data_IF_187690982769
#
_entry.id   IF_187690982769
#
_cell.length_a   1.000
_cell.length_b   1.000
_cell.length_c   1.000
_cell.angle_alpha   90.00
_cell.angle_beta   90.00
_cell.angle_gamma   90.00
#
_symmetry.space_group_name_H-M   'P 1'
#
loop_
_entity.id
_entity.type
_entity.pdbx_description
1 polymer ?
#
# COMPACT_ATOMS: atom_id res chain seq x y z
N UNK A 1 -0.84 20.24 -5.18
CA UNK A 1 -1.70 21.05 -6.11
C UNK A 1 -1.15 22.14 -7.21
N UNK A 2 -1.67 23.29 -6.32
CA UNK A 2 -1.40 24.33 -6.94
C UNK A 2 -0.51 24.68 -7.83
N UNK A 3 1.01 24.42 -7.63
CA UNK A 3 1.64 24.83 -8.22
C UNK A 3 2.06 23.69 -9.19
N UNK A 4 1.45 22.42 -9.35
CA UNK A 4 1.07 22.09 -10.81
C UNK A 4 0.10 22.57 -12.10
N UNK A 5 -0.53 22.99 -11.44
CA UNK A 5 -1.75 23.55 -11.92
C UNK A 5 -1.31 25.44 -12.70
N UNK A 6 -0.72 26.10 -11.27
CA UNK A 6 0.16 26.79 -12.61
C UNK A 6 1.24 26.94 -13.40
N UNK A 7 1.53 26.01 -13.50
CA UNK A 7 2.42 25.11 -14.44
C UNK A 7 2.40 24.44 -15.31
N UNK A 8 0.70 24.33 -15.88
CA UNK A 8 -0.22 23.60 -16.91
C UNK A 8 0.60 22.16 -16.81
N UNK A 9 0.84 21.41 -15.65
CA UNK A 9 1.35 20.20 -15.54
C UNK A 9 0.40 19.42 -15.06
N UNK A 10 -0.57 19.85 -14.09
CA UNK A 10 -1.23 19.16 -13.16
C UNK A 10 -2.03 17.98 -14.19
N UNK A 11 -1.98 18.23 -15.25
CA UNK A 11 -2.93 17.20 -16.21
C UNK A 11 -2.08 16.32 -16.78
N UNK A 12 -0.92 15.93 -16.71
CA UNK A 12 0.18 15.02 -17.49
C UNK A 12 0.92 14.45 -16.22
N UNK A 13 0.34 14.68 -14.96
CA UNK A 13 0.97 14.19 -13.46
C UNK A 13 0.80 13.06 -13.00
N UNK A 14 0.96 12.24 -13.00
CA UNK A 14 0.68 11.09 -11.67
C UNK A 14 0.98 11.49 -10.39
N UNK A 15 0.22 11.58 -9.80
CA UNK A 15 0.47 11.84 -7.92
C UNK A 15 -0.38 11.08 -7.34
N UNK A 16 0.68 10.25 -5.79
CA UNK A 16 0.67 9.30 -5.23
C UNK A 16 1.12 9.70 -3.87
N UNK A 17 0.06 10.02 -2.98
CA UNK A 17 0.19 9.91 -1.83
C UNK A 17 0.25 8.69 -0.78
N UNK A 18 1.51 8.50 -0.17
CA UNK A 18 1.27 7.65 1.42
C UNK A 18 2.42 7.80 2.33
N UNK A 19 2.76 7.04 3.29
CA UNK A 19 2.87 6.97 4.32
C UNK A 19 3.94 6.01 4.58
N UNK A 20 5.01 6.09 4.64
CA UNK A 20 6.17 4.71 5.08
C UNK A 20 5.88 3.99 6.25
N UNK A 21 5.32 4.65 7.36
CA UNK A 21 4.06 3.71 8.35
C UNK A 21 3.72 4.54 8.60
N UNK A 22 2.48 4.20 10.17
CA UNK A 22 1.93 4.74 10.86
C UNK A 22 2.50 4.66 12.18
N UNK A 23 1.94 5.27 13.38
CA UNK A 23 1.94 5.82 14.64
C UNK A 23 1.20 5.32 15.64
N UNK A 24 1.36 4.67 16.69
CA UNK A 24 0.32 4.18 18.23
C UNK A 24 -0.27 5.42 18.51
N UNK A 25 0.12 6.27 18.38
CA UNK A 25 0.14 7.21 19.79
C UNK A 25 -0.56 7.55 20.57
N UNK A 26 -0.30 6.33 21.51
CA UNK A 26 -1.25 5.99 22.64
C UNK A 26 -2.33 4.37 22.46
N UNK A 27 -2.11 4.27 20.89
CA UNK A 27 -3.51 3.62 21.01
C UNK A 27 -2.48 2.16 21.52
N UNK A 28 -3.26 1.13 22.47
CA UNK A 28 -3.17 0.02 22.89
C UNK A 28 -2.13 0.58 24.01
N UNK A 29 -2.06 1.09 24.66
CA UNK A 29 -0.89 1.95 25.71
C UNK A 29 0.52 1.71 25.31
N UNK A 30 0.57 1.79 23.70
CA UNK A 30 1.94 2.07 23.10
C UNK A 30 2.17 3.33 22.36
N UNK A 31 3.47 3.43 22.13
CA UNK A 31 3.72 4.63 21.15
C UNK A 31 4.84 4.23 20.55
N UNK A 32 5.27 4.77 19.51
CA UNK A 32 6.12 4.25 17.97
C UNK A 32 5.37 3.15 16.92
N UNK A 33 6.02 2.14 16.23
CA UNK A 33 5.53 1.76 15.23
C UNK A 33 6.19 0.18 15.23
N UNK A 34 6.67 -0.42 16.21
CA UNK A 34 7.85 -1.21 16.22
C UNK A 34 6.72 -2.69 16.67
N UNK A 35 5.33 -2.81 16.32
CA UNK A 35 3.95 -3.31 16.57
C UNK A 35 3.69 -3.45 15.06
N UNK A 36 2.59 -5.07 15.33
CA UNK A 36 2.02 -5.05 13.98
C UNK A 36 0.07 -4.88 14.14
N UNK A 37 -0.02 -3.99 14.46
CA UNK A 37 -1.15 -3.06 14.77
C UNK A 37 -1.55 -2.38 13.81
N UNK A 38 -2.73 -1.85 13.70
CA UNK A 38 -3.53 -1.19 12.60
C UNK A 38 -2.91 0.32 12.41
N UNK A 39 -2.57 0.79 13.66
CA UNK A 39 -2.33 2.26 13.84
C UNK A 39 -0.70 2.32 13.32
N UNK A 40 0.22 1.21 13.44
CA UNK A 40 1.44 1.12 12.73
C UNK A 40 1.73 0.76 11.54
N UNK A 41 0.74 -0.07 10.71
CA UNK A 41 0.58 -0.38 9.28
C UNK A 41 0.04 -0.16 8.47
N UNK A 42 -0.91 0.41 8.71
CA UNK A 42 -2.33 1.23 7.40
C UNK A 42 -2.35 1.93 7.53
N UNK A 43 -1.38 2.77 6.24
CA UNK A 43 -1.08 3.59 5.78
C UNK A 43 -2.04 4.21 4.92
N UNK A 44 -2.28 5.56 4.73
CA UNK A 44 -2.87 6.05 3.35
C UNK A 44 -2.05 5.60 2.22
N UNK A 45 -2.89 5.59 0.80
CA UNK A 45 -2.70 5.52 -0.38
C UNK A 45 -3.69 6.08 -1.24
N UNK A 46 -3.26 7.00 -1.59
CA UNK A 46 -3.69 7.74 -2.75
C UNK A 46 -3.10 7.88 -3.84
N UNK A 47 -3.95 7.65 -4.80
CA UNK A 47 -3.50 7.77 -6.04
C UNK A 47 -4.46 8.37 -7.35
N UNK A 48 -3.84 9.66 -8.17
CA UNK A 48 -4.32 10.70 -8.70
C UNK A 48 -3.48 10.40 -10.27
N UNK A 49 -4.47 9.81 -11.30
CA UNK A 49 -4.09 9.63 -12.43
C UNK A 49 -3.66 10.90 -13.23
N UNK A 50 -3.01 11.44 -14.25
CA UNK A 50 -3.07 12.51 -15.29
C UNK A 50 -4.30 12.92 -15.55
N UNK A 51 -4.84 13.59 -15.80
CA UNK A 51 -6.44 14.36 -16.18
C UNK A 51 -7.37 13.98 -14.84
N UNK A 52 -7.06 13.03 -13.96
CA UNK A 52 -7.79 12.82 -13.22
C UNK A 52 -8.73 12.03 -12.95
N UNK A 53 -9.56 11.89 -12.22
CA UNK A 53 -10.85 10.95 -12.44
C UNK A 53 -11.95 10.99 -11.02
N UNK A 54 -12.66 11.04 -11.08
CA UNK A 54 -14.04 10.92 -10.23
C UNK A 54 -13.14 9.75 -8.75
N UNK A 55 -13.49 10.41 -7.52
CA UNK A 55 -13.19 9.75 -6.02
C UNK A 55 -13.45 8.45 -6.02
N UNK A 56 -12.72 7.60 -5.77
CA UNK A 56 -13.57 6.11 -5.68
C UNK A 56 -12.39 4.92 -4.94
N UNK A 57 -12.87 4.14 -3.94
CA UNK A 57 -11.83 3.30 -3.16
C UNK A 57 -11.99 1.46 -3.42
N UNK A 58 -11.13 1.28 -2.80
CA UNK A 58 -11.12 0.29 -3.15
C UNK A 58 -10.48 -0.39 -1.77
N UNK A 59 -10.75 -1.67 -0.97
CA UNK A 59 -11.03 -2.61 -0.23
C UNK A 59 -9.73 -3.76 -0.12
N UNK A 60 -9.28 -3.74 -1.43
CA UNK A 60 -8.24 -4.71 -1.70
C UNK A 60 -6.79 -4.52 -0.89
N UNK A 61 -6.48 -5.42 -0.68
CA UNK A 61 -4.98 -5.64 -0.08
C UNK A 61 -4.21 -5.02 -0.85
N UNK A 62 -2.96 -3.89 -0.38
CA UNK A 62 -1.75 -3.16 -1.14
C UNK A 62 -1.06 -3.47 -0.36
N UNK A 63 0.64 -3.43 -0.99
CA UNK A 63 1.83 -2.76 0.15
C UNK A 63 2.35 -2.00 -0.61
N UNK A 64 3.63 -1.16 -0.29
CA UNK A 64 4.97 -0.95 -0.31
C UNK A 64 5.19 -0.98 -1.79
N UNK A 65 5.19 -2.31 -2.17
CA UNK A 65 5.96 -2.95 -2.97
C UNK A 65 5.44 -2.73 -4.73
N UNK A 66 3.64 -3.00 -4.46
CA UNK A 66 2.96 -2.45 -5.42
C UNK A 66 2.77 -1.17 -5.86
N UNK A 67 3.29 -0.24 -4.62
CA UNK A 67 3.74 1.70 -5.17
C UNK A 67 5.11 1.54 -6.05
N UNK A 68 5.98 0.86 -5.65
CA UNK A 68 7.38 0.70 -6.36
C UNK A 68 6.97 0.12 -7.50
N UNK A 69 6.17 -1.04 -7.73
CA UNK A 69 6.03 -1.61 -9.09
C UNK A 69 4.80 -0.79 -10.03
N UNK A 70 3.91 0.15 -9.40
CA UNK A 70 3.47 1.44 -9.98
C UNK A 70 4.09 2.17 -10.72
N UNK A 71 5.03 2.93 -10.41
CA UNK A 71 5.95 3.59 -10.09
C UNK A 71 6.79 3.31 -11.39
N UNK A 72 7.37 2.64 -12.12
CA UNK A 72 8.12 1.81 -13.06
C UNK A 72 7.39 1.48 -13.82
N UNK A 73 6.31 0.89 -14.30
CA UNK A 73 4.69 0.78 -15.09
C UNK A 73 4.73 2.26 -15.37
N UNK A 74 4.05 3.37 -14.55
CA UNK A 74 4.03 4.64 -15.04
C UNK A 74 5.12 5.14 -16.09
N UNK A 75 6.35 4.98 -15.53
CA UNK A 75 7.64 5.09 -15.69
C UNK A 75 8.01 4.46 -17.39
N UNK A 76 7.50 3.34 -17.70
CA UNK A 76 7.92 2.69 -18.83
C UNK A 76 9.06 1.82 -18.56
N UNK A 77 9.30 1.83 -16.82
CA UNK A 77 10.98 0.83 -17.07
C UNK A 77 10.61 -0.49 -16.99
N UNK A 78 11.33 -1.25 -16.80
CA UNK A 78 11.73 -2.80 -16.63
C UNK A 78 11.15 -3.43 -14.92
N UNK A 79 10.03 -3.87 -15.25
CA UNK A 79 10.12 -4.70 -13.96
C UNK A 79 10.81 -5.09 -12.72
N UNK A 80 11.07 -5.13 -11.18
CA UNK A 80 12.26 -5.43 -10.18
C UNK A 80 11.87 -6.88 -10.18
N UNK A 81 13.30 -7.76 -11.16
CA UNK A 81 13.28 -9.13 -10.93
C UNK A 81 13.10 -9.53 -9.27
N UNK A 82 11.91 -10.66 -8.98
CA UNK A 82 12.09 -11.13 -7.67
C UNK A 82 10.87 -10.23 -7.21
N UNK A 83 10.48 -8.95 -7.35
CA UNK A 83 9.55 -8.46 -6.59
C UNK A 83 8.09 -8.89 -6.85
N UNK A 84 7.70 -8.79 -5.43
CA UNK A 84 5.99 -9.67 -5.32
C UNK A 84 5.25 -8.07 -5.14
N UNK A 85 5.23 -6.89 -6.01
CA UNK A 85 4.66 -6.31 -6.12
C UNK A 85 4.13 -5.77 -7.57
N UNK A 86 2.48 -5.72 -7.35
CA UNK A 86 1.93 -5.29 -8.57
C UNK A 86 1.62 -3.87 -8.39
N UNK A 87 1.74 -3.96 -10.27
CA UNK A 87 1.53 -2.02 -10.73
C UNK A 87 -0.43 -1.53 -10.15
N UNK A 88 -0.33 -0.62 -9.63
CA UNK A 88 -2.10 0.12 -9.41
C UNK A 88 -2.40 1.16 -10.67
N UNK A 89 -1.67 1.61 -11.24
CA UNK A 89 -2.03 1.95 -12.53
C UNK A 89 -2.49 1.84 -13.38
N UNK A 90 -3.29 0.92 -13.97
CA UNK A 90 -4.04 0.84 -14.91
C UNK A 90 -5.60 0.63 -13.70
N UNK A 91 -5.40 0.52 -12.58
CA UNK A 91 -6.68 0.16 -11.97
C UNK A 91 -6.69 1.41 -11.07
N UNK A 92 -6.37 2.57 -11.13
CA UNK A 92 -6.33 4.06 -10.45
C UNK A 92 -7.04 4.27 -11.38
N UNK A 93 -6.18 4.08 -13.26
CA UNK A 93 -7.08 4.80 -13.99
C UNK A 93 -8.54 4.77 -14.83
N UNK A 94 -8.59 3.33 -14.22
CA UNK A 94 -10.02 2.51 -14.89
C UNK A 94 -11.47 3.25 -13.50
N UNK A 95 -11.19 3.05 -12.89
CA UNK A 95 -12.43 3.69 -11.87
C UNK A 95 -12.64 2.42 -11.11
N UNK A 96 -13.89 2.29 -10.56
CA UNK A 96 -14.33 1.11 -9.72
C UNK A 96 -14.92 0.02 -10.15
N UNK A 97 -15.16 -0.28 -11.47
CA UNK A 97 -15.59 -1.18 -12.32
C UNK A 97 -14.81 -1.82 -13.33
N UNK A 98 -13.20 -0.90 -13.23
CA UNK A 98 -12.64 -1.38 -14.58
C UNK A 98 -12.28 -2.83 -13.59
N UNK A 99 -11.47 -3.74 -14.51
CA UNK A 99 -11.30 -5.15 -14.26
C UNK A 99 -9.74 -5.31 -13.33
N UNK A 100 -10.03 -5.41 -11.91
CA UNK A 100 -8.98 -6.14 -10.80
C UNK A 100 -8.97 -4.97 -9.83
N UNK A 101 -10.04 -3.47 -10.18
CA UNK A 101 -9.70 -2.41 -9.21
C UNK A 101 -10.24 -2.52 -7.96
N UNK A 102 -10.89 -3.94 -7.89
CA UNK A 102 -11.60 -4.42 -6.59
C UNK A 102 -10.88 -5.26 -5.69
N UNK A 103 -9.88 -5.84 -6.95
CA UNK A 103 -8.99 -7.27 -6.41
C UNK A 103 -7.50 -6.85 -5.87
N UNK A 104 -7.03 -7.22 -4.84
CA UNK A 104 -5.66 -7.24 -4.53
C UNK A 104 -5.06 -8.25 -3.95
N UNK A 105 -3.74 -8.15 -3.60
CA UNK A 105 -3.05 -9.52 -3.06
C UNK A 105 -3.97 -10.11 -2.29
N UNK A 106 -3.94 -11.54 -2.38
CA UNK A 106 -4.70 -12.66 -1.48
C UNK A 106 -4.14 -12.42 0.47
N UNK A 107 -2.68 -12.15 0.24
CA UNK A 107 -1.70 -11.80 1.47
C UNK A 107 -1.01 -10.46 1.53
N UNK A 108 -0.82 -9.80 2.69
CA UNK A 108 0.40 -9.23 2.62
C UNK A 108 1.22 -8.87 3.84
N UNK A 109 2.54 -8.84 3.60
CA UNK A 109 3.60 -8.97 4.83
C UNK A 109 4.25 -7.88 5.42
N UNK A 110 4.54 -8.17 6.63
CA UNK A 110 5.12 -6.86 7.45
C UNK A 110 6.36 -7.24 8.28
N UNK A 111 7.95 -6.77 8.53
CA UNK A 111 8.67 -7.74 9.37
C UNK A 111 9.45 -6.64 10.12
N UNK A 112 9.58 -6.29 11.30
CA UNK A 112 10.11 -5.97 12.54
C UNK A 112 10.76 -6.67 13.50
N UNK A 113 12.37 -6.60 13.67
CA UNK A 113 12.94 -7.40 14.84
C UNK A 113 12.60 -8.58 14.51
N UNK A 114 12.82 -9.22 13.80
CA UNK A 114 13.04 -10.71 13.94
C UNK A 114 11.45 -11.51 14.15
N UNK A 115 10.56 -10.57 13.76
CA UNK A 115 8.85 -10.98 13.65
C UNK A 115 8.63 -10.80 12.33
N UNK A 116 7.44 -11.58 11.65
CA UNK A 116 6.93 -11.28 10.48
C UNK A 116 5.40 -11.33 11.00
N UNK A 117 4.51 -10.75 10.12
CA UNK A 117 3.22 -10.72 9.72
C UNK A 117 2.64 -10.80 8.93
N UNK A 118 1.47 -11.84 8.78
CA UNK A 118 0.83 -12.24 7.83
C UNK A 118 -0.81 -11.61 7.50
N UNK A 119 -1.47 -10.68 7.21
CA UNK A 119 -2.67 -10.10 7.06
C UNK A 119 -3.33 -11.19 5.63
N UNK A 120 -4.63 -11.26 5.80
CA UNK A 120 -5.20 -11.36 4.41
C UNK A 120 -6.89 -10.89 4.82
N UNK A 121 -7.34 -11.19 3.76
CA UNK A 121 -8.62 -10.46 4.06
C UNK A 121 -9.46 -10.31 5.71
N UNK A 122 -9.04 -11.91 6.06
CA UNK A 122 -10.04 -12.42 7.49
C UNK A 122 -9.08 -12.37 8.57
N UNK A 123 -8.14 -12.80 8.27
CA UNK A 123 -6.65 -13.44 9.30
C UNK A 123 -5.73 -12.03 9.59
N UNK A 124 -5.22 -11.62 10.91
CA UNK A 124 -3.97 -11.23 11.03
C UNK A 124 -3.13 -11.81 11.61
N UNK A 125 -2.00 -12.64 11.29
CA UNK A 125 -1.38 -13.76 12.38
C UNK A 125 0.47 -12.64 12.33
N UNK A 126 0.73 -12.87 13.47
CA UNK A 126 2.53 -12.71 13.56
C UNK A 126 3.11 -13.59 14.39
N UNK A 127 4.24 -13.96 13.75
CA UNK A 127 5.16 -15.14 14.10
C UNK A 127 6.35 -14.82 14.68
N UNK A 128 7.37 -15.05 15.23
CA UNK A 128 8.73 -15.15 15.77
C UNK A 128 9.02 -16.21 14.08
N UNK A 129 10.44 -15.05 13.19
CA UNK A 129 10.98 -15.88 12.15
C UNK A 129 11.64 -16.50 12.53
N UNK A 130 12.15 -16.59 13.29
CA UNK A 130 13.35 -17.91 13.31
C UNK A 130 12.51 -19.04 14.23
N UNK A 131 11.53 -19.64 14.64
CA UNK A 131 10.52 -20.61 15.45
C UNK A 131 9.83 -21.08 14.83
N UNK A 132 9.53 -19.78 14.48
CA UNK A 132 7.86 -19.81 13.52
C UNK A 132 6.21 -20.18 14.80
N UNK A 133 7.05 -20.00 15.33
CA UNK A 133 6.09 -19.81 16.90
C UNK A 133 4.77 -18.84 16.75
N UNK A 134 3.41 -18.96 16.79
CA UNK A 134 2.84 -17.65 16.94
C UNK A 134 3.04 -16.59 17.90
N UNK A 135 2.82 -15.84 17.81
CA UNK A 135 3.04 -14.52 18.88
C UNK A 135 1.53 -13.83 19.30
N UNK A 136 1.02 -13.57 18.31
CA UNK A 136 -0.58 -12.93 17.96
C UNK A 136 -1.40 -13.51 16.92
N UNK A 137 -3.06 -13.67 17.18
CA UNK A 137 -3.87 -13.78 15.80
C UNK A 137 -4.51 -13.09 15.96
N UNK A 138 -5.72 -12.45 15.36
CA UNK A 138 -6.70 -11.61 15.22
C UNK A 138 -7.63 -11.97 14.01
#
# INVERSE_FOLDING_TARGET
MKALEERGMLDNTWIIYTSDHGEMLGDHYLSHKIVFYEGALKVPLIIRPPGGIEGWKSNALADHLDVAASLLDIAGAEALEGSDGYSLAKKSEGGPDAPGAQEGKGAVFSEVYGYSMVLTERYKMAVDSRTHQPVELY
#
